data_IF_163287531301
#
_entry.id   IF_163287531301
#
_cell.length_a   1.000
_cell.length_b   1.000
_cell.length_c   1.000
_cell.angle_alpha   90.00
_cell.angle_beta   90.00
_cell.angle_gamma   90.00
#
_symmetry.space_group_name_H-M   'P 1'
#
loop_
_entity.id
_entity.type
_entity.pdbx_description
1 polymer ?
#
# COMPACT_ATOMS: atom_id res chain seq x y z
N UNK A 1 -16.68 -16.81 0.60
CA UNK A 1 -15.08 -16.50 0.85
C UNK A 1 -14.35 -17.30 0.32
N UNK A 2 -13.57 -16.12 -1.40
CA UNK A 2 -12.62 -17.62 -1.60
C UNK A 2 -11.13 -16.95 -0.55
N UNK A 3 -10.87 -17.63 -0.09
CA UNK A 3 -9.16 -17.63 0.25
C UNK A 3 -8.45 -17.34 -0.71
N UNK A 4 -7.47 -16.16 -0.67
CA UNK A 4 -6.41 -15.72 -1.41
C UNK A 4 -5.27 -16.75 -0.95
N UNK A 5 -4.72 -18.05 -1.51
CA UNK A 5 -3.55 -18.32 -1.12
C UNK A 5 -2.25 -18.04 -1.54
N UNK A 6 -1.67 -17.05 -0.75
CA UNK A 6 -0.28 -16.61 -0.99
C UNK A 6 0.52 -16.36 -2.46
N UNK A 7 -0.06 -15.69 -3.16
CA UNK A 7 0.92 -15.17 -4.53
C UNK A 7 1.91 -14.08 -3.75
N UNK A 8 3.06 -14.59 -3.76
CA UNK A 8 4.05 -13.72 -3.16
C UNK A 8 3.72 -12.74 -4.78
N UNK A 9 2.82 -12.21 -4.73
CA UNK A 9 2.86 -11.02 -5.89
C UNK A 9 3.98 -10.07 -5.75
N UNK A 10 4.88 -9.63 -6.30
CA UNK A 10 5.59 -9.08 -6.36
C UNK A 10 5.04 -7.31 -5.61
N UNK A 11 5.75 -7.49 -4.59
CA UNK A 11 5.29 -6.50 -3.51
C UNK A 11 5.62 -4.61 -4.46
N UNK A 12 5.89 -4.51 -5.42
CA UNK A 12 5.57 -3.73 -6.50
C UNK A 12 4.64 -3.87 -7.45
N UNK A 13 4.37 -2.54 -7.36
CA UNK A 13 2.95 -2.23 -8.37
C UNK A 13 3.46 -1.27 -9.19
N UNK A 14 2.52 -0.63 -10.54
CA UNK A 14 2.89 0.42 -11.25
C UNK A 14 1.78 1.19 -11.18
N UNK A 15 1.71 2.06 -10.77
CA UNK A 15 0.31 2.81 -11.43
C UNK A 15 0.79 3.81 -11.94
N UNK A 16 -0.56 3.94 -12.93
CA UNK A 16 -0.12 5.31 -14.33
C UNK A 16 0.04 6.69 -13.41
N UNK A 17 1.12 7.43 -13.94
CA UNK A 17 1.15 8.76 -13.54
C UNK A 17 1.99 8.83 -12.00
N UNK A 18 2.29 7.82 -11.39
CA UNK A 18 3.16 7.98 -10.18
C UNK A 18 4.31 7.06 -10.18
N UNK A 19 4.46 5.81 -10.93
CA UNK A 19 5.68 5.09 -11.46
C UNK A 19 5.46 3.75 -10.50
N UNK A 20 6.51 3.25 -10.70
CA UNK A 20 6.72 2.23 -9.39
C UNK A 20 6.33 2.28 -8.07
N UNK A 21 5.57 1.16 -7.29
CA UNK A 21 4.98 1.86 -5.94
C UNK A 21 5.17 0.31 -5.33
N UNK A 22 6.07 0.11 -4.05
CA UNK A 22 6.13 -1.01 -3.31
C UNK A 22 5.09 -0.92 -1.99
N UNK A 23 4.82 -1.96 -1.24
CA UNK A 23 4.09 -1.95 -0.36
C UNK A 23 2.71 -1.50 -0.40
N UNK A 24 1.77 -1.93 0.80
CA UNK A 24 -0.22 -1.84 0.23
C UNK A 24 -0.20 -0.70 0.16
N UNK A 25 -0.61 0.29 -0.74
CA UNK A 25 -1.19 1.73 -0.95
C UNK A 25 -2.44 1.82 -0.03
N UNK A 26 -2.96 0.97 0.24
CA UNK A 26 -4.40 1.14 1.55
C UNK A 26 -3.71 1.43 2.74
N UNK A 27 -2.50 1.40 2.90
CA UNK A 27 -1.30 2.41 3.92
C UNK A 27 -1.46 3.69 4.04
N UNK A 28 -1.88 4.60 5.11
CA UNK A 28 -1.68 5.80 4.56
C UNK A 28 -0.22 6.15 4.78
N UNK A 29 0.84 5.70 5.52
CA UNK A 29 2.07 5.76 5.58
C UNK A 29 3.02 5.42 4.25
N UNK A 30 2.18 4.32 3.36
CA UNK A 30 3.05 3.93 2.29
C UNK A 30 4.31 5.18 1.88
N UNK A 31 5.12 4.85 1.57
CA UNK A 31 6.03 5.91 0.76
C UNK A 31 5.89 5.65 -0.47
N UNK A 32 5.15 5.57 -1.23
CA UNK A 32 4.92 5.90 -2.82
C UNK A 32 6.30 5.80 -3.49
N UNK A 33 6.93 4.92 -3.45
CA UNK A 33 8.42 5.11 -4.09
C UNK A 33 8.36 3.28 -4.12
N UNK A 34 9.10 3.13 -5.53
CA UNK A 34 9.71 2.24 -5.69
C UNK A 34 10.72 0.74 -4.87
N UNK A 35 10.84 1.26 -4.02
CA UNK A 35 12.24 0.73 -2.66
C UNK A 35 12.00 1.00 -1.67
N UNK A 36 11.39 2.38 -1.10
CA UNK A 36 10.61 1.67 0.23
C UNK A 36 8.97 1.87 0.41
N UNK A 37 8.68 0.84 1.43
CA UNK A 37 7.52 0.49 2.00
C UNK A 37 6.66 1.77 2.31
N UNK A 38 6.98 1.87 3.50
CA UNK A 38 6.53 2.58 4.72
C UNK A 38 7.38 3.48 4.89
N UNK A 39 7.08 4.85 5.31
CA UNK A 39 7.57 6.27 5.39
C UNK A 39 7.77 6.16 6.88
N UNK A 40 7.32 5.50 7.85
CA UNK A 40 7.70 5.29 9.23
C UNK A 40 8.25 3.89 9.69
N UNK A 41 8.28 3.27 9.00
CA UNK A 41 8.96 1.63 8.87
C UNK A 41 9.58 1.22 7.56
N UNK A 42 10.67 2.32 7.11
CA UNK A 42 11.38 1.67 5.81
C UNK A 42 12.33 0.33 5.84
N UNK A 43 12.15 -0.22 7.10
CA UNK A 43 13.18 -1.68 7.05
C UNK A 43 12.29 -3.08 7.22
N UNK A 44 11.29 -2.43 7.83
CA UNK A 44 10.40 -3.66 7.98
C UNK A 44 8.96 -3.50 6.59
N UNK A 45 8.47 -5.08 6.88
CA UNK A 45 7.09 -5.26 5.73
C UNK A 45 6.09 -4.72 6.62
N UNK A 46 5.03 -4.25 5.35
CA UNK A 46 3.71 -3.92 5.81
C UNK A 46 3.13 -4.80 6.86
N UNK A 47 3.25 -5.99 6.30
CA UNK A 47 2.44 -7.10 7.00
C UNK A 47 2.69 -6.78 8.32
N UNK A 48 1.91 -6.74 9.72
CA UNK A 48 2.43 -6.87 11.16
C UNK A 48 2.77 -5.33 11.64
N UNK A 49 3.04 -4.55 11.26
CA UNK A 49 3.90 -3.09 11.03
C UNK A 49 2.39 -3.00 12.26
N UNK A 50 3.64 -2.09 13.23
CA UNK A 50 2.72 -1.36 14.41
C UNK A 50 2.08 0.35 14.20
N UNK A 51 2.27 0.40 12.95
CA UNK A 51 2.04 1.27 12.30
C UNK A 51 1.58 1.40 11.63
N UNK A 52 1.04 0.95 11.35
CA UNK A 52 -0.48 0.52 9.75
C UNK A 52 -1.52 1.08 10.09
N UNK A 53 -1.59 2.27 9.42
CA UNK A 53 -3.19 2.69 9.29
C UNK A 53 -3.83 2.61 8.24
N UNK A 54 -4.92 2.45 8.10
CA UNK A 54 -5.41 1.99 6.89
C UNK A 54 -5.56 3.13 6.64
N UNK A 55 -5.16 3.87 4.79
CA UNK A 55 -6.37 5.29 4.10
C UNK A 55 -7.66 4.88 4.06
N UNK A 56 -8.40 6.18 5.00
CA UNK A 56 -9.91 6.29 4.59
C UNK A 56 -10.26 6.79 3.22
N UNK A 57 -10.35 5.50 2.23
CA UNK A 57 -10.84 5.82 1.43
C UNK A 57 -11.95 6.94 1.39
N UNK A 58 -12.66 7.62 1.83
CA UNK A 58 -14.01 8.19 1.85
C UNK A 58 -13.88 8.72 0.89
N UNK A 59 -15.30 7.70 0.29
CA UNK A 59 -16.00 8.11 -1.19
C UNK A 59 -17.29 9.15 -0.84
N UNK A 60 -16.28 10.76 -0.85
CA UNK A 60 -17.06 11.29 -1.01
C UNK A 60 -15.77 12.42 -1.74
N UNK A 61 -15.94 12.35 -3.40
CA UNK A 61 -16.93 13.02 -4.34
C UNK A 61 -17.16 11.97 -5.75
N UNK A 62 -17.98 11.51 -5.64
CA UNK A 62 -18.82 11.52 -7.11
C UNK A 62 -19.64 12.29 -6.97
N UNK A 63 -19.31 13.60 -7.27
CA UNK A 63 -19.79 14.91 -7.87
C UNK A 63 -21.11 14.76 -7.86
N UNK A 64 -21.98 15.58 -7.42
CA UNK A 64 -23.64 15.36 -7.45
C UNK A 64 -23.22 16.53 -8.46
#
# INVERSE_FOLDING_TARGET
MIPVPDEHISDRYYLEGVGYLVGDISCQYNARSGYIRCAVNPTGPCQGCRYYEPKEFTTREICS
#
